data_IF_937924812437
#
_entry.id   IF_937924812437
#
_cell.length_a   1.000
_cell.length_b   1.000
_cell.length_c   1.000
_cell.angle_alpha   90.00
_cell.angle_beta   90.00
_cell.angle_gamma   90.00
#
_symmetry.space_group_name_H-M   'P 1'
#
loop_
_entity.id
_entity.type
_entity.pdbx_description
1 polymer ?
#
# COMPACT_ATOMS: atom_id res chain seq x y z
N UNK A 1 -8.26 -17.58 4.43
CA UNK A 1 -7.29 -16.27 4.65
C UNK A 1 -6.00 -16.60 6.08
N UNK A 2 -4.48 -17.21 4.80
CA UNK A 2 -3.63 -17.74 5.27
C UNK A 2 -3.13 -16.42 6.59
N UNK A 3 -2.63 -15.40 6.03
CA UNK A 3 -1.94 -14.11 6.43
C UNK A 3 -2.58 -12.99 6.53
N UNK A 4 -2.34 -11.52 7.00
CA UNK A 4 -2.73 -10.49 6.66
C UNK A 4 -2.48 -9.97 5.06
N UNK A 5 -1.22 -10.39 4.57
CA UNK A 5 -1.43 -10.19 3.52
C UNK A 5 -1.69 -10.06 2.39
N UNK A 6 -2.33 -11.77 2.65
CA UNK A 6 -2.80 -12.39 1.59
C UNK A 6 -4.77 -12.00 1.46
N UNK A 7 -4.89 -11.37 2.62
CA UNK A 7 -6.19 -10.85 3.04
C UNK A 7 -6.12 -9.57 2.42
N UNK A 8 -5.11 -8.66 2.67
CA UNK A 8 -5.05 -7.43 1.69
C UNK A 8 -4.81 -7.17 0.83
N UNK A 9 -4.30 -7.64 -0.06
CA UNK A 9 -3.77 -8.23 -1.55
C UNK A 9 -4.85 -8.82 -2.38
N UNK A 10 -6.38 -9.70 -1.46
CA UNK A 10 -7.28 -10.06 -2.13
C UNK A 10 -8.48 -9.23 -2.13
N UNK A 11 -8.25 -8.33 -1.46
CA UNK A 11 -9.16 -7.10 -1.20
C UNK A 11 -9.12 -6.31 -2.31
N UNK A 12 -7.68 -6.17 -2.77
CA UNK A 12 -7.22 -5.20 -3.50
C UNK A 12 -7.14 -5.88 -5.18
N UNK A 13 -7.45 -6.91 -5.13
CA UNK A 13 -7.40 -7.78 -6.98
C UNK A 13 -8.19 -6.98 -7.63
N UNK A 14 -7.82 -7.33 -8.56
CA UNK A 14 -8.59 -6.88 -10.24
C UNK A 14 -8.46 -8.14 -10.86
N UNK A 15 -10.32 -8.61 -11.37
CA UNK A 15 -10.29 -9.52 -12.30
C UNK A 15 -10.85 -9.30 -13.22
N UNK A 16 -9.96 -9.47 -14.29
CA UNK A 16 -10.91 -9.21 -16.11
C UNK A 16 -11.59 -11.15 -16.13
N UNK A 17 -11.78 -11.62 -15.46
CA UNK A 17 -12.69 -13.07 -15.36
C UNK A 17 -14.40 -12.49 -15.08
N UNK A 18 -15.01 -12.99 -15.06
CA UNK A 18 -16.69 -13.33 -14.52
C UNK A 18 -17.96 -12.63 -15.50
N UNK A 19 -18.95 -12.74 -15.60
CA UNK A 19 -20.38 -12.41 -16.03
C UNK A 19 -19.92 -10.76 -16.79
N UNK A 20 -19.89 -10.90 -18.07
CA UNK A 20 -19.22 -9.83 -19.02
C UNK A 20 -17.95 -9.59 -19.36
N UNK A 21 -17.35 -10.59 -18.43
CA UNK A 21 -15.80 -10.14 -18.97
C UNK A 21 -15.14 -11.38 -19.27
N UNK A 22 -14.03 -12.06 -19.76
CA UNK A 22 -13.00 -12.62 -20.78
C UNK A 22 -13.20 -14.49 -19.91
N UNK A 23 -13.28 -14.62 -20.88
CA UNK A 23 -12.76 -16.10 -20.58
C UNK A 23 -11.48 -16.72 -20.52
N UNK A 24 -10.93 -17.68 -19.98
CA UNK A 24 -9.67 -18.09 -20.09
C UNK A 24 -9.21 -18.78 -21.18
N UNK A 25 -9.78 -18.90 -22.23
CA UNK A 25 -9.94 -19.41 -23.82
C UNK A 25 -9.98 -18.09 -24.80
N UNK A 26 -10.72 -17.53 -24.34
CA UNK A 26 -10.72 -16.21 -25.22
C UNK A 26 -9.52 -14.87 -24.93
N UNK A 27 -9.06 -15.42 -23.88
CA UNK A 27 -7.97 -14.06 -23.27
C UNK A 27 -7.06 -14.58 -24.56
N UNK A 28 -6.42 -13.79 -25.27
CA UNK A 28 -5.18 -13.96 -26.31
C UNK A 28 -4.03 -13.24 -25.50
N UNK A 29 -3.12 -12.74 -25.97
CA UNK A 29 -1.83 -12.19 -25.43
C UNK A 29 -2.17 -10.64 -25.25
N UNK A 30 -2.53 -10.12 -26.16
CA UNK A 30 -2.53 -8.85 -26.35
C UNK A 30 -3.53 -8.44 -24.37
N UNK A 31 -4.26 -9.21 -23.93
CA UNK A 31 -5.20 -8.84 -22.86
C UNK A 31 -3.89 -9.36 -21.18
N UNK A 32 -3.20 -9.98 -21.75
CA UNK A 32 -2.17 -10.29 -20.71
C UNK A 32 -1.14 -9.40 -20.27
N UNK A 33 -0.58 -9.02 -22.28
CA UNK A 33 0.42 -8.52 -21.45
C UNK A 33 0.41 -7.08 -20.66
N UNK A 34 1.69 -6.58 -20.25
CA UNK A 34 1.79 -5.13 -19.56
C UNK A 34 1.49 -3.73 -20.14
N UNK A 35 0.32 -2.91 -20.49
CA UNK A 35 0.21 -2.09 -21.40
C UNK A 35 1.03 -1.08 -20.39
N UNK A 36 1.45 0.06 -21.08
CA UNK A 36 2.31 1.37 -20.53
C UNK A 36 1.35 2.38 -19.81
N UNK A 37 0.08 2.40 -20.17
CA UNK A 37 -0.83 2.74 -18.58
C UNK A 37 -0.82 2.20 -17.33
N UNK A 38 -0.80 1.05 -17.08
CA UNK A 38 -0.46 0.39 -16.77
C UNK A 38 0.17 0.85 -14.76
N UNK A 39 0.62 1.91 -15.48
CA UNK A 39 1.82 2.47 -14.66
C UNK A 39 1.40 3.47 -13.12
N UNK A 40 1.55 2.95 -12.19
CA UNK A 40 1.01 3.67 -10.97
C UNK A 40 -0.15 3.17 -10.68
N UNK A 41 -1.45 2.32 -11.75
CA UNK A 41 -2.40 1.54 -11.42
C UNK A 41 -2.68 0.46 -11.38
N UNK A 42 -2.28 -0.29 -12.21
CA UNK A 42 -2.11 -2.21 -12.11
C UNK A 42 -0.79 -2.36 -11.43
N UNK A 43 0.12 -3.49 -10.69
CA UNK A 43 1.16 -3.70 -10.49
C UNK A 43 1.47 -4.82 -11.81
N UNK A 44 2.63 -4.29 -12.43
CA UNK A 44 3.30 -5.35 -12.96
C UNK A 44 3.85 -6.21 -12.86
N UNK A 45 3.58 -6.70 -11.40
CA UNK A 45 4.86 -7.88 -10.80
C UNK A 45 3.41 -9.05 -10.47
N UNK A 46 2.69 -8.56 -9.61
CA UNK A 46 2.02 -9.22 -9.16
C UNK A 46 0.75 -9.49 -9.38
N UNK A 47 1.25 -11.15 -10.72
CA UNK A 47 0.00 -11.37 -11.04
C UNK A 47 0.04 -12.72 -11.04
N UNK A 48 -0.80 -13.69 -10.73
CA UNK A 48 -0.67 -15.22 -10.52
C UNK A 48 -0.02 -16.11 -11.81
N UNK A 49 1.25 -17.07 -11.64
CA UNK A 49 1.19 -17.32 -12.14
C UNK A 49 0.23 -19.00 -13.50
N UNK A 50 0.65 -19.09 -14.61
CA UNK A 50 0.33 -20.06 -15.05
C UNK A 50 -1.64 -19.68 -16.08
N UNK A 51 -2.21 -20.53 -16.18
CA UNK A 51 -3.39 -20.52 -17.08
C UNK A 51 -4.05 -18.65 -16.82
N UNK A 52 -3.88 -18.03 -15.60
CA UNK A 52 -4.48 -16.72 -15.23
C UNK A 52 -3.67 -15.41 -15.28
N UNK A 53 -2.43 -15.78 -15.42
CA UNK A 53 -1.85 -14.62 -16.08
C UNK A 53 -1.88 -14.07 -16.87
N UNK A 54 -1.80 -12.72 -16.11
CA UNK A 54 -2.21 -11.12 -16.90
C UNK A 54 -3.72 -10.99 -16.45
N UNK A 55 -4.86 -11.87 -15.77
CA UNK A 55 -6.12 -11.99 -16.04
C UNK A 55 -6.50 -11.29 -14.57
N UNK A 56 -5.40 -11.44 -14.38
CA UNK A 56 -6.22 -11.32 -12.10
C UNK A 56 -4.90 -10.06 -11.80
N UNK A 57 -5.13 -8.98 -11.86
CA UNK A 57 -3.59 -7.83 -11.39
C UNK A 57 -4.57 -7.54 -9.78
N UNK A 58 -2.98 -6.45 -9.56
CA UNK A 58 -3.42 -6.26 -8.29
C UNK A 58 -3.16 -4.75 -8.36
N UNK A 59 -4.10 -4.29 -7.72
CA UNK A 59 -3.61 -2.42 -7.30
C UNK A 59 -2.52 -2.70 -7.14
N UNK A 60 -2.28 -0.71 -7.77
CA UNK A 60 -0.95 -0.23 -7.06
C UNK A 60 -1.07 0.45 -5.92
N UNK A 61 0.08 0.49 -5.26
CA UNK A 61 0.06 1.25 -3.66
C UNK A 61 -0.72 2.92 -3.55
N UNK A 62 -0.59 3.47 -4.50
CA UNK A 62 -1.41 4.92 -4.23
C UNK A 62 -2.52 4.87 -5.53
N UNK A 63 -2.89 3.61 -6.27
CA UNK A 63 -3.97 3.74 -7.35
C UNK A 63 -5.62 3.99 -6.26
N UNK A 64 -6.06 4.90 -6.64
CA UNK A 64 -7.73 5.40 -6.58
C UNK A 64 -8.60 5.14 -7.78
N UNK A 65 -9.87 4.45 -7.32
CA UNK A 65 -10.84 4.09 -8.24
C UNK A 65 -11.76 5.47 -8.44
N UNK A 66 -12.49 6.13 -9.41
CA UNK A 66 -12.62 7.68 -9.40
C UNK A 66 -14.15 7.16 -9.56
N UNK A 67 -15.28 8.36 -9.22
CA UNK A 67 -16.92 7.81 -9.38
C UNK A 67 -17.30 7.52 -10.81
N UNK A 68 -16.68 7.24 -12.03
CA UNK A 68 -17.15 6.50 -12.94
C UNK A 68 -16.09 5.18 -13.02
N UNK A 69 -15.27 4.56 -12.23
CA UNK A 69 -15.11 3.52 -12.35
C UNK A 69 -13.33 3.66 -12.65
N UNK A 70 -12.91 4.20 -13.26
CA UNK A 70 -11.22 4.43 -14.26
C UNK A 70 -10.49 4.21 -13.01
N UNK A 71 -9.69 4.26 -13.06
CA UNK A 71 -8.03 3.61 -12.11
C UNK A 71 -6.90 4.91 -12.42
N UNK A 72 -7.02 5.90 -11.09
CA UNK A 72 -6.34 7.37 -11.24
C UNK A 72 -5.01 7.08 -11.03
N UNK A 73 -4.05 8.08 -10.58
CA UNK A 73 -2.93 7.51 -9.61
C UNK A 73 -2.22 9.17 -9.31
N UNK A 74 -1.95 9.29 -8.47
CA UNK A 74 -1.31 10.62 -8.20
C UNK A 74 -0.26 11.00 -8.92
N UNK A 75 -0.25 12.34 -9.00
CA UNK A 75 1.27 13.46 -9.70
C UNK A 75 1.51 14.51 -9.22
N UNK A 76 2.69 14.93 -9.24
CA UNK A 76 3.00 16.23 -8.47
C UNK A 76 3.22 17.34 -9.38
N UNK A 77 2.21 18.51 -9.64
CA UNK A 77 1.69 19.42 -9.94
C UNK A 77 3.22 20.31 -10.69
N UNK A 78 3.97 20.28 -11.65
CA UNK A 78 5.37 21.37 -11.88
C UNK A 78 4.31 22.51 -12.12
N UNK A 79 4.63 23.76 -11.84
CA UNK A 79 4.45 25.13 -12.05
C UNK A 79 5.47 25.50 -13.28
N UNK A 80 4.59 25.35 -14.73
CA UNK A 80 4.83 25.88 -16.02
C UNK A 80 5.84 27.68 -15.66
N UNK A 81 5.52 28.31 -14.95
CA UNK A 81 5.64 29.58 -14.67
C UNK A 81 7.27 29.71 -14.54
N UNK A 82 7.03 28.82 -13.30
CA UNK A 82 8.48 28.96 -12.04
C UNK A 82 9.22 27.97 -12.13
N UNK A 83 8.85 26.15 -13.09
CA UNK A 83 9.34 25.23 -13.31
C UNK A 83 9.79 24.65 -12.17
N UNK A 84 9.06 25.00 -10.89
CA UNK A 84 8.92 24.46 -9.37
C UNK A 84 8.16 23.13 -9.82
N UNK A 85 8.18 22.08 -9.02
CA UNK A 85 7.18 21.14 -8.42
C UNK A 85 6.83 21.32 -7.05
N UNK A 86 5.81 21.44 -7.26
CA UNK A 86 4.84 21.62 -6.05
C UNK A 86 4.39 20.29 -5.63
N UNK A 87 4.09 20.94 -4.15
CA UNK A 87 3.15 19.64 -3.11
C UNK A 87 1.84 19.68 -3.83
N UNK A 88 0.94 20.32 -4.10
CA UNK A 88 0.00 19.83 -4.82
C UNK A 88 -0.26 18.73 -5.95
N UNK A 89 -1.12 17.60 -5.29
CA UNK A 89 -1.39 16.81 -6.19
C UNK A 89 -2.15 15.98 -6.52
N UNK A 90 -2.30 16.37 -8.14
CA UNK A 90 -3.68 16.01 -8.93
C UNK A 90 -3.67 14.23 -9.29
N UNK A 91 -4.99 13.68 -9.12
CA UNK A 91 -5.08 12.33 -9.66
C UNK A 91 -5.27 12.62 -11.03
N UNK A 92 -4.54 11.66 -11.73
CA UNK A 92 -5.18 11.85 -13.30
C UNK A 92 -5.10 10.19 -13.63
N UNK A 93 -6.58 10.23 -14.47
CA UNK A 93 -6.30 9.03 -15.25
C UNK A 93 -5.56 8.81 -16.53
N UNK A 94 -5.73 7.96 -17.18
CA UNK A 94 -4.73 7.25 -18.07
C UNK A 94 -4.69 8.22 -19.66
N UNK A 95 -5.99 8.30 -19.75
CA UNK A 95 -6.94 9.62 -20.84
C UNK A 95 -6.08 10.95 -20.66
N UNK A 96 -6.19 11.36 -19.27
CA UNK A 96 -5.41 12.64 -18.89
C UNK A 96 -3.95 12.72 -18.87
N UNK A 97 -2.99 11.45 -18.95
CA UNK A 97 -2.12 11.22 -18.24
C UNK A 97 -1.74 10.82 -19.67
N UNK A 98 -1.70 10.91 -20.87
CA UNK A 98 -1.38 10.72 -22.21
C UNK A 98 -1.44 12.24 -22.75
N UNK A 99 -1.72 12.79 -22.58
CA UNK A 99 -1.35 14.79 -22.65
C UNK A 99 -0.63 15.58 -22.17
N UNK A 100 0.43 14.92 -21.29
CA UNK A 100 1.17 15.68 -20.40
C UNK A 100 2.34 15.03 -20.24
N UNK A 101 3.82 15.66 -20.19
CA UNK A 101 5.28 15.29 -20.08
C UNK A 101 5.03 14.98 -18.52
N UNK A 102 5.49 13.36 -17.69
CA UNK A 102 5.98 13.17 -16.41
C UNK A 102 6.95 12.65 -16.44
N UNK A 103 7.79 13.77 -15.35
CA UNK A 103 9.14 13.28 -14.98
C UNK A 103 9.06 12.17 -13.58
N UNK A 104 10.17 11.05 -13.63
CA UNK A 104 10.59 10.51 -12.62
C UNK A 104 10.79 10.76 -11.56
N UNK A 105 10.13 10.04 -10.24
CA UNK A 105 10.30 10.49 -8.93
C UNK A 105 11.59 10.13 -8.19
N UNK A 106 12.59 10.11 -8.89
CA UNK A 106 13.84 9.97 -8.89
C UNK A 106 14.71 11.14 -8.93
N UNK A 107 13.66 12.16 -9.68
CA UNK A 107 14.33 13.14 -10.74
C UNK A 107 15.16 14.29 -9.43
N UNK A 108 16.24 14.91 -9.25
CA UNK A 108 16.90 15.50 -8.13
C UNK A 108 16.29 16.77 -8.66
N UNK A 109 16.08 17.55 -7.22
CA UNK A 109 15.48 18.74 -7.55
C UNK A 109 15.97 19.34 -6.14
N UNK A 110 16.22 20.78 -6.17
CA UNK A 110 17.14 21.41 -5.48
C UNK A 110 15.52 21.71 -4.45
N UNK A 111 16.66 22.66 -3.03
CA UNK A 111 15.69 23.04 -1.98
C UNK A 111 14.37 23.77 -2.42
N UNK A 112 14.16 24.42 -3.37
CA UNK A 112 13.21 25.26 -3.70
C UNK A 112 11.96 24.43 -4.68
N UNK A 113 12.64 22.91 -4.87
CA UNK A 113 11.63 21.94 -6.04
C UNK A 113 12.04 22.56 -6.95
N UNK A 114 13.05 23.12 -7.71
CA UNK A 114 13.35 22.97 -9.33
C UNK A 114 13.83 21.90 -9.79
N UNK A 115 14.45 21.45 -11.01
CA UNK A 115 14.54 20.31 -10.87
C UNK A 115 16.71 20.75 -11.23
N UNK A 116 17.81 20.19 -10.85
CA UNK A 116 18.72 20.52 -11.01
C UNK A 116 19.59 20.09 -12.43
N UNK A 117 18.59 19.10 -12.75
CA UNK A 117 19.45 18.84 -14.45
C UNK A 117 19.16 19.28 -15.52
N UNK A 118 19.45 19.78 -16.57
CA UNK A 118 18.64 20.86 -17.51
C UNK A 118 17.69 19.73 -18.46
N UNK A 119 17.98 18.30 -18.75
CA UNK A 119 17.37 17.01 -19.04
C UNK A 119 17.10 16.38 -18.23
N UNK A 120 15.85 15.78 -18.03
CA UNK A 120 15.12 15.13 -17.07
C UNK A 120 14.39 13.87 -18.00
N UNK A 121 14.82 12.88 -17.36
CA UNK A 121 14.04 11.43 -17.87
C UNK A 121 12.93 11.72 -17.83
N UNK A 122 12.00 11.32 -18.67
CA UNK A 122 10.77 11.85 -18.47
C UNK A 122 9.67 10.62 -19.33
N UNK A 123 8.80 10.56 -18.85
CA UNK A 123 7.37 9.16 -20.05
C UNK A 123 6.51 10.38 -20.64
N UNK A 124 6.52 10.25 -21.97
CA UNK A 124 5.55 11.08 -23.07
C UNK A 124 4.84 9.98 -23.87
N UNK A 125 3.55 9.60 -23.46
CA UNK A 125 2.66 8.57 -24.51
C UNK A 125 3.37 7.17 -24.53
N UNK A 126 3.72 6.72 -23.67
CA UNK A 126 4.48 5.28 -23.54
C UNK A 126 5.96 5.74 -24.09
N UNK A 127 6.37 6.48 -24.18
CA UNK A 127 7.91 6.33 -25.12
C UNK A 127 8.81 6.95 -23.83
N UNK A 128 9.25 6.61 -23.21
CA UNK A 128 10.56 6.53 -22.47
C UNK A 128 11.82 7.70 -23.00
N UNK A 129 11.93 9.39 -22.71
CA UNK A 129 12.75 9.90 -23.18
C UNK A 129 13.36 11.09 -22.56
N UNK A 130 14.14 11.61 -22.79
CA UNK A 130 14.96 12.55 -21.98
C UNK A 130 14.52 13.73 -22.32
N UNK A 131 13.88 15.07 -21.97
CA UNK A 131 13.45 16.22 -22.11
C UNK A 131 13.65 17.09 -21.13
N UNK A 132 13.91 18.58 -22.01
CA UNK A 132 13.80 19.41 -21.13
C UNK A 132 12.94 20.04 -19.72
N UNK A 133 13.65 20.64 -18.95
CA UNK A 133 12.95 20.47 -17.79
C UNK A 133 11.74 21.41 -17.64
N UNK A 134 11.47 22.47 -18.71
CA UNK A 134 11.17 23.42 -19.04
C UNK A 134 9.14 22.55 -19.72
N UNK A 135 9.56 21.54 -19.90
CA UNK A 135 8.38 20.64 -21.07
C UNK A 135 7.78 19.66 -19.75
N UNK A 136 8.20 19.73 -18.13
CA UNK A 136 7.83 18.79 -17.24
C UNK A 136 6.50 19.69 -16.97
N UNK A 137 5.23 18.68 -17.32
CA UNK A 137 3.79 19.29 -16.53
C UNK A 137 3.69 18.29 -15.33
N UNK A 138 4.14 17.35 -15.14
CA UNK A 138 4.01 16.86 -13.86
C UNK A 138 4.68 15.58 -13.49
N UNK A 139 5.06 14.87 -12.12
CA UNK A 139 6.03 14.15 -11.59
C UNK A 139 5.14 13.01 -10.91
N UNK A 140 6.05 12.04 -10.69
CA UNK A 140 5.58 11.01 -9.87
C UNK A 140 6.20 11.14 -8.43
N UNK A 141 4.98 10.49 -7.39
CA UNK A 141 4.85 11.00 -6.08
C UNK A 141 6.30 9.93 -5.21
N UNK A 142 6.01 8.85 -5.82
CA UNK A 142 7.09 8.13 -5.01
C UNK A 142 7.63 6.68 -5.96
N UNK A 143 8.95 6.44 -6.16
CA UNK A 143 9.02 4.83 -6.46
C UNK A 143 7.92 4.24 -6.46
N UNK A 144 7.41 3.70 -5.09
CA UNK A 144 6.97 2.85 -4.52
C UNK A 144 5.35 3.24 -5.14
N UNK A 145 5.06 4.24 -5.85
CA UNK A 145 3.65 4.05 -6.41
C UNK A 145 2.82 2.79 -7.07
N UNK A 146 4.37 2.49 -8.13
CA UNK A 146 4.70 1.64 -9.19
C UNK A 146 4.00 0.42 -8.95
N UNK A 147 4.05 -0.38 -7.57
CA UNK A 147 4.12 -1.75 -7.39
C UNK A 147 2.90 -1.73 -6.11
N UNK A 148 2.44 -3.08 -6.07
CA UNK A 148 1.50 -3.27 -5.15
C UNK A 148 2.43 -3.13 -3.84
N UNK A 149 1.58 -3.58 -2.79
CA UNK A 149 1.40 -3.55 -1.27
C UNK A 149 2.60 -4.42 -1.17
N UNK A 150 1.85 -5.82 -1.53
CA UNK A 150 2.47 -7.13 -1.56
C UNK A 150 4.24 -6.82 -1.97
N UNK A 151 4.12 -6.28 -3.04
CA UNK A 151 5.51 -6.31 -3.90
C UNK A 151 6.15 -5.06 -3.13
N UNK A 152 6.09 -4.19 -2.79
CA UNK A 152 6.41 -2.83 -1.85
C UNK A 152 6.89 -4.15 -0.63
N UNK A 153 6.71 -4.91 -0.07
CA UNK A 153 7.28 -5.35 0.98
C UNK A 153 9.01 -5.92 0.88
N UNK A 154 9.25 -5.81 -0.85
CA UNK A 154 10.51 -6.86 -1.29
C UNK A 154 11.66 -6.23 -0.55
N UNK A 155 12.33 -6.03 0.32
CA UNK A 155 13.91 -5.41 -0.13
C UNK A 155 14.53 -5.27 -1.10
N UNK A 156 15.11 -4.53 -1.59
CA UNK A 156 16.12 -4.68 -2.91
C UNK A 156 15.65 -5.17 -3.89
N UNK A 157 13.90 -4.66 -4.16
CA UNK A 157 12.82 -5.13 -5.31
C UNK A 157 14.07 -4.95 -6.82
N UNK A 158 14.98 -3.64 -6.95
CA UNK A 158 15.82 -3.01 -8.14
C UNK A 158 16.67 -4.05 -8.16
N UNK A 159 17.45 -5.03 -7.90
CA UNK A 159 18.07 -5.86 -7.41
C UNK A 159 17.71 -7.12 -8.32
N UNK A 160 16.33 -7.42 -8.35
CA UNK A 160 15.78 -8.72 -8.48
C UNK A 160 15.06 -8.97 -9.87
N UNK A 161 15.06 -9.81 -10.62
CA UNK A 161 14.90 -10.11 -11.85
C UNK A 161 13.09 -10.28 -11.55
N UNK A 162 12.71 -9.94 -12.75
CA UNK A 162 11.00 -9.49 -12.38
C UNK A 162 10.20 -10.96 -12.44
N UNK A 163 10.69 -12.18 -12.45
CA UNK A 163 10.19 -13.32 -12.37
C UNK A 163 10.19 -13.90 -10.98
N UNK A 164 11.10 -14.02 -10.05
CA UNK A 164 11.87 -13.91 -9.19
C UNK A 164 10.83 -13.07 -7.89
N UNK A 165 10.74 -11.77 -8.58
CA UNK A 165 9.78 -10.60 -7.87
C UNK A 165 8.76 -11.39 -8.01
N UNK A 166 7.89 -11.61 -8.82
CA UNK A 166 6.64 -12.18 -8.75
C UNK A 166 6.58 -13.24 -8.06
N UNK A 167 7.57 -14.05 -8.27
CA UNK A 167 7.51 -15.53 -7.36
C UNK A 167 7.52 -15.00 -5.92
N UNK A 168 8.17 -14.39 -4.84
CA UNK A 168 8.25 -13.89 -4.39
C UNK A 168 6.98 -13.13 -3.87
N UNK A 169 6.46 -11.87 -4.25
CA UNK A 169 5.38 -11.43 -3.78
C UNK A 169 4.11 -12.43 -3.81
N UNK A 170 3.95 -13.62 -4.47
CA UNK A 170 3.06 -14.72 -4.38
C UNK A 170 3.28 -15.43 -3.57
N UNK A 171 4.57 -15.82 -3.17
CA UNK A 171 5.11 -16.64 -1.69
C UNK A 171 4.16 -16.13 -0.69
N UNK A 172 4.90 -14.62 -0.53
CA UNK A 172 4.50 -13.88 0.80
C UNK A 172 3.02 -14.01 1.48
N UNK A 173 2.21 -14.25 0.45
CA UNK A 173 0.84 -14.51 0.66
C UNK A 173 0.47 -16.05 1.08
N UNK A 174 1.29 -17.09 1.02
CA UNK A 174 0.97 -18.04 1.34
C UNK A 174 1.82 -18.72 2.60
N UNK A 175 2.55 -17.52 3.27
CA UNK A 175 3.13 -17.56 4.51
C UNK A 175 2.36 -18.36 5.31
N UNK A 176 2.51 -18.64 6.52
CA UNK A 176 1.47 -19.48 7.00
C UNK A 176 2.16 -18.92 8.72
N UNK A 177 0.96 -18.23 9.50
CA UNK A 177 1.18 -17.51 10.64
C UNK A 177 2.14 -18.37 11.56
N UNK A 178 3.05 -18.05 12.57
CA UNK A 178 4.42 -18.56 13.78
C UNK A 178 3.44 -18.16 14.98
N UNK A 179 3.82 -19.04 15.89
CA UNK A 179 3.36 -19.00 17.07
C UNK A 179 4.03 -17.92 17.91
N UNK A 180 5.32 -17.55 17.09
CA UNK A 180 6.21 -16.25 17.58
C UNK A 180 7.00 -15.71 16.66
N UNK A 181 5.88 -14.68 15.84
CA UNK A 181 6.62 -14.29 14.44
C UNK A 181 7.66 -13.27 15.50
N UNK A 182 8.49 -13.06 14.07
CA UNK A 182 9.57 -11.69 14.23
C UNK A 182 9.46 -10.71 13.37
N UNK A 183 9.77 -9.27 13.92
CA UNK A 183 9.58 -8.29 12.58
C UNK A 183 11.31 -8.67 11.67
N UNK A 184 11.07 -8.04 10.04
CA UNK A 184 12.22 -8.50 9.37
C UNK A 184 13.41 -7.08 9.70
N UNK A 185 14.18 -7.86 10.22
CA UNK A 185 15.56 -7.21 10.43
C UNK A 185 16.10 -5.86 9.40
N UNK A 186 15.53 -6.39 8.10
CA UNK A 186 15.84 -5.44 7.10
C UNK A 186 13.85 -5.68 6.16
N UNK A 187 13.65 -4.48 6.63
CA UNK A 187 12.17 -3.86 5.71
C UNK A 187 12.12 -2.66 5.04
N UNK A 188 11.35 -2.73 4.26
CA UNK A 188 11.07 -1.29 3.51
C UNK A 188 10.18 -0.50 4.09
N UNK A 189 9.56 0.12 5.39
CA UNK A 189 8.54 0.90 5.98
C UNK A 189 7.48 0.28 5.45
N UNK A 190 7.12 -0.65 4.50
CA UNK A 190 5.17 -0.86 4.11
C UNK A 190 4.95 -2.17 5.10
N UNK A 191 5.62 -2.28 5.74
CA UNK A 191 5.66 -3.38 6.97
C UNK A 191 4.32 -3.04 8.11
N UNK A 192 4.63 -1.69 8.41
CA UNK A 192 3.85 -0.94 9.73
C UNK A 192 2.20 -0.52 8.98
N UNK A 193 2.28 0.40 7.72
CA UNK A 193 1.29 0.69 7.18
C UNK A 193 0.49 -0.82 6.39
N UNK A 194 0.59 -2.10 5.99
CA UNK A 194 0.01 -2.95 5.51
C UNK A 194 -0.44 -3.75 6.49
N UNK A 195 0.10 -3.85 8.19
CA UNK A 195 -0.51 -4.20 9.24
C UNK A 195 -1.23 -3.77 9.76
N UNK A 196 -1.67 -2.52 9.84
CA UNK A 196 -2.85 -1.50 10.21
C UNK A 196 -3.60 -1.83 9.15
N UNK A 197 -3.21 -1.43 8.12
CA UNK A 197 -5.02 -1.59 7.02
C UNK A 197 -5.37 -2.33 6.13
N UNK A 198 -4.55 -3.60 6.93
CA UNK A 198 -5.30 -5.33 6.35
C UNK A 198 -6.20 -5.24 7.38
N UNK A 199 -6.78 -4.82 8.16
CA UNK A 199 -7.53 -4.75 9.31
C UNK A 199 -7.59 -6.32 10.25
N UNK A 200 -6.28 -6.79 10.35
CA UNK A 200 -6.04 -7.77 11.42
C UNK A 200 -5.65 -7.69 12.89
N UNK A 201 -4.80 -6.02 12.59
CA UNK A 201 -4.67 -5.17 14.11
C UNK A 201 -5.56 -4.64 14.17
N UNK A 202 -6.02 -4.31 15.89
CA UNK A 202 -6.73 -3.63 16.49
C UNK A 202 -5.91 -2.21 16.44
N UNK A 203 -6.74 -0.95 15.92
CA UNK A 203 -6.30 0.34 16.23
C UNK A 203 -7.32 1.09 16.49
N UNK A 204 -6.68 2.12 17.13
CA UNK A 204 -7.35 3.22 17.99
C UNK A 204 -8.38 4.20 17.31
N UNK A 205 -9.54 3.95 17.67
CA UNK A 205 -10.70 4.98 16.83
C UNK A 205 -10.21 7.06 17.30
N UNK A 206 -9.71 6.67 18.26
CA UNK A 206 -10.13 8.21 19.01
C UNK A 206 -8.49 8.17 20.08
N UNK A 207 -7.50 9.41 20.17
CA UNK A 207 -6.87 9.40 20.90
C UNK A 207 -7.46 9.23 22.25
N UNK A 208 -7.00 8.83 23.09
CA UNK A 208 -7.07 8.52 24.78
C UNK A 208 -5.91 7.58 25.72
N UNK A 209 -6.60 7.75 26.81
CA UNK A 209 -5.65 7.06 27.64
C UNK A 209 -5.91 5.41 27.75
N UNK A 210 -4.82 4.90 28.24
CA UNK A 210 -4.88 3.18 28.02
C UNK A 210 -5.36 3.23 29.40
N UNK A 211 -6.70 2.79 29.94
CA UNK A 211 -6.80 2.39 31.57
C UNK A 211 -6.95 1.42 32.15
N UNK A 212 -7.05 -0.10 30.97
CA UNK A 212 -7.07 -1.37 31.41
C UNK A 212 -6.54 -2.37 29.93
N UNK A 213 -5.65 -3.25 30.61
CA UNK A 213 -4.90 -3.93 29.36
C UNK A 213 -5.49 -5.10 29.69
N UNK A 214 -5.97 -6.33 29.11
CA UNK A 214 -6.26 -7.37 29.12
C UNK A 214 -5.73 -8.31 28.05
N UNK A 215 -5.07 -10.30 28.54
CA UNK A 215 -5.33 -10.52 26.34
C UNK A 215 -6.67 -10.44 26.11
N UNK A 216 -8.05 -10.56 26.17
CA UNK A 216 -9.19 -10.38 25.84
C UNK A 216 -9.59 -9.40 25.48
N UNK A 217 -9.35 -8.39 26.17
CA UNK A 217 -9.66 -6.81 25.77
C UNK A 217 -8.93 -5.37 26.31
N UNK A 218 -8.96 -4.60 25.51
CA UNK A 218 -8.20 -2.92 26.16
C UNK A 218 -9.28 -2.24 25.93
N UNK A 219 -8.99 -1.28 27.21
CA UNK A 219 -9.90 -0.29 27.79
C UNK A 219 -9.15 1.07 27.72
N UNK A 220 -9.71 1.64 26.42
CA UNK A 220 -9.24 3.24 26.39
C UNK A 220 -9.76 4.28 27.00
N UNK A 221 -9.83 5.56 27.71
CA UNK A 221 -10.30 6.03 28.08
C UNK A 221 -10.42 7.52 27.36
N UNK A 222 -11.26 7.78 26.30
CA UNK A 222 -11.15 9.36 25.47
C UNK A 222 -10.24 10.16 26.01
N UNK A 223 -9.63 11.15 25.52
CA UNK A 223 -9.11 11.97 25.58
C UNK A 223 -10.01 13.38 24.76
N UNK A 224 -10.58 13.89 24.91
CA UNK A 224 -10.96 15.56 24.24
C UNK A 224 -10.63 16.92 24.71
N UNK A 225 -9.79 17.53 23.54
CA UNK A 225 -9.62 18.99 24.11
C UNK A 225 -11.37 19.94 23.48
N UNK A 226 -11.48 20.08 24.93
CA UNK A 226 -12.42 21.59 25.05
C UNK A 226 -11.86 22.52 25.81
N UNK A 227 -12.33 24.16 25.25
CA UNK A 227 -11.22 24.81 25.84
C UNK A 227 -9.81 25.28 26.32
N UNK A 228 -9.16 24.24 25.53
CA UNK A 228 -7.95 24.02 26.00
C UNK A 228 -7.16 23.33 26.98
N UNK A 229 -8.32 22.86 27.77
CA UNK A 229 -7.93 21.70 28.88
C UNK A 229 -8.48 20.20 28.04
N UNK A 230 -6.88 19.32 28.57
CA UNK A 230 -7.92 17.97 28.11
C UNK A 230 -8.60 17.01 29.28
N UNK A 231 -10.06 16.70 28.78
CA UNK A 231 -10.97 16.24 29.23
C UNK A 231 -11.10 14.71 28.60
N UNK A 232 -10.73 13.86 30.14
CA UNK A 232 -11.36 12.39 30.37
C UNK A 232 -13.00 12.18 30.37
N UNK A 233 -12.96 11.45 29.00
CA UNK A 233 -14.53 11.45 28.63
C UNK A 233 -15.04 9.74 28.69
N UNK A 234 -15.64 9.16 27.60
CA UNK A 234 -16.20 8.00 27.43
C UNK A 234 -15.26 6.84 27.29
N UNK A 235 -15.61 5.84 27.87
CA UNK A 235 -14.64 4.69 27.49
C UNK A 235 -14.91 2.94 26.40
N UNK A 236 -13.98 3.62 25.84
CA UNK A 236 -13.64 2.86 24.33
C UNK A 236 -13.73 1.55 24.85
N UNK A 237 -14.28 0.11 24.60
CA UNK A 237 -13.72 -1.22 24.51
C UNK A 237 -13.13 -1.60 23.41
N UNK A 238 -12.33 -2.25 23.16
CA UNK A 238 -11.70 -3.27 21.97
C UNK A 238 -11.27 -4.36 22.20
N UNK A 239 -12.77 -5.57 21.63
CA UNK A 239 -12.62 -6.70 22.16
C UNK A 239 -11.17 -7.56 21.56
N UNK A 240 -10.24 -7.87 21.74
CA UNK A 240 -9.05 -8.80 21.29
C UNK A 240 -10.06 -10.68 20.68
N UNK A 241 -9.68 -10.86 19.50
CA UNK A 241 -10.03 -12.21 18.58
C UNK A 241 -8.64 -13.04 19.66
N UNK A 242 -9.14 -14.24 20.12
CA UNK A 242 -8.29 -15.46 20.53
C UNK A 242 -8.77 -16.71 20.44
N UNK A 243 -7.57 -17.14 19.63
CA UNK A 243 -7.70 -18.92 18.85
C UNK A 243 -8.48 -19.28 18.25
N UNK A 244 -8.93 -17.87 17.26
CA UNK A 244 -10.25 -18.52 16.22
C UNK A 244 -9.33 -18.90 15.10
N UNK A 245 -10.39 -19.96 14.31
CA UNK A 245 -10.07 -20.79 13.56
C UNK A 245 -10.14 -19.52 11.95
N UNK A 246 -9.36 -19.54 10.97
CA UNK A 246 -9.34 -18.71 9.98
C UNK A 246 -10.14 -19.85 9.15
N UNK A 247 -10.43 -19.01 7.84
CA UNK A 247 -11.02 -20.30 6.70
C UNK A 247 -9.73 -21.03 6.11
N UNK A 248 -8.41 -20.53 6.25
CA UNK A 248 -7.52 -22.11 6.04
C UNK A 248 -6.77 -22.86 6.58
N UNK A 249 -7.67 -22.64 7.93
CA UNK A 249 -7.42 -23.77 9.01
C UNK A 249 -6.03 -23.02 9.91
N UNK A 250 -5.78 -22.01 9.50
CA UNK A 250 -4.72 -21.54 10.65
C UNK A 250 -5.37 -20.44 11.48
N UNK A 251 -4.61 -20.68 12.82
CA UNK A 251 -4.66 -19.45 14.08
C UNK A 251 -4.79 -18.21 13.98
N UNK A 252 -6.10 -17.54 14.44
CA UNK A 252 -6.32 -16.18 14.45
C UNK A 252 -6.14 -15.45 15.98
N UNK A 253 -5.19 -15.16 15.97
CA UNK A 253 -5.16 -14.37 17.76
C UNK A 253 -4.14 -13.15 17.59
N UNK A 254 -4.67 -12.39 18.69
CA UNK A 254 -4.72 -11.02 18.71
C UNK A 254 -4.00 -10.61 20.12
N UNK A 255 -2.82 -10.33 20.27
CA UNK A 255 -2.02 -9.87 21.26
C UNK A 255 -2.00 -8.52 21.40
N UNK A 256 -2.55 -7.86 22.94
CA UNK A 256 -2.25 -6.17 23.08
C UNK A 256 -0.42 -6.15 22.73
N UNK A 257 -0.11 -4.51 22.47
CA UNK A 257 1.07 -4.34 22.31
C UNK A 257 1.52 -2.94 23.23
N UNK A 258 -0.16 -2.22 23.54
CA UNK A 258 0.68 -1.50 24.50
C UNK A 258 0.32 -1.42 26.43
N UNK A 259 0.92 -0.70 26.84
CA UNK A 259 0.40 -1.35 28.52
C UNK A 259 -0.16 -0.10 29.24
N UNK A 260 -0.95 -0.08 30.10
CA UNK A 260 -1.95 0.84 31.00
C UNK A 260 -1.43 1.69 31.38
N UNK A 261 -1.71 2.67 31.09
CA UNK A 261 -1.22 4.53 31.15
C UNK A 261 -1.05 4.88 30.35
N UNK A 262 -0.63 4.12 28.97
CA UNK A 262 -0.27 5.03 27.53
C UNK A 262 -1.34 6.04 27.13
N UNK A 263 -0.74 6.73 26.59
CA UNK A 263 -1.62 7.67 25.78
C UNK A 263 -1.30 7.37 24.08
N UNK A 264 -2.50 6.91 23.46
CA UNK A 264 -2.78 6.72 22.04
C UNK A 264 -3.12 7.40 21.27
N UNK A 265 -3.06 7.53 20.24
CA UNK A 265 -3.30 8.53 19.30
C UNK A 265 -4.74 8.08 18.33
N UNK A 266 -5.23 8.61 17.44
CA UNK A 266 -6.34 7.97 16.68
C UNK A 266 -5.49 7.60 15.13
N UNK A 267 -5.73 5.85 15.17
CA UNK A 267 -5.07 5.86 13.82
C UNK A 267 -4.04 4.60 14.54
N UNK A 268 -3.78 4.66 15.89
CA UNK A 268 -2.47 4.19 16.51
C UNK A 268 -3.06 2.77 16.60
N UNK A 269 -2.18 1.17 16.11
CA UNK A 269 -2.07 0.17 16.63
C UNK A 269 -1.99 0.15 18.06
N UNK A 270 -3.55 -1.17 18.90
CA UNK A 270 -3.31 -0.98 20.13
C UNK A 270 -2.99 -2.77 20.19
N UNK A 271 -3.43 -3.42 19.56
CA UNK A 271 -2.76 -5.07 19.17
C UNK A 271 -2.20 -5.44 18.01
N UNK A 272 -1.53 -6.71 17.89
CA UNK A 272 -1.68 -7.12 16.81
C UNK A 272 -2.16 -7.97 16.84
N UNK A 273 -2.27 -8.92 15.09
CA UNK A 273 -2.92 -9.80 14.90
C UNK A 273 -2.08 -11.11 14.37
N UNK A 274 -2.31 -12.04 14.16
CA UNK A 274 -1.62 -13.08 13.36
C UNK A 274 -0.44 -13.07 12.51
N UNK A 275 0.72 -12.89 12.69
CA UNK A 275 2.01 -12.67 11.61
C UNK A 275 2.34 -11.37 11.90
N UNK A 276 2.53 -10.08 12.96
CA UNK A 276 2.56 -9.35 13.56
C UNK A 276 3.72 -9.15 14.72
N UNK A 277 4.29 -8.25 14.64
CA UNK A 277 5.16 -8.19 16.20
C UNK A 277 5.41 -6.25 15.96
N UNK A 278 4.64 -5.64 17.19
CA UNK A 278 5.02 -4.19 17.47
C UNK A 278 4.58 -3.53 16.48
N UNK A 279 3.02 -3.72 15.25
CA UNK A 279 2.16 -3.12 14.69
C UNK A 279 3.11 -3.62 13.99
N UNK A 280 4.37 -4.67 13.03
CA UNK A 280 4.70 -4.48 11.90
C UNK A 280 4.78 -5.79 11.16
N UNK A 281 4.20 -6.02 10.19
CA UNK A 281 3.93 -6.79 9.60
C UNK A 281 5.20 -8.33 9.95
N UNK A 282 5.16 -9.33 10.52
CA UNK A 282 6.06 -10.16 10.46
C UNK A 282 5.18 -11.85 10.37
N UNK A 283 5.64 -11.77 8.58
CA UNK A 283 5.95 -12.90 8.12
C UNK A 283 6.40 -14.57 8.53
N UNK A 284 7.37 -13.99 9.15
CA UNK A 284 8.37 -15.08 9.42
C UNK A 284 9.58 -15.08 10.81
N UNK A 285 10.80 -15.22 10.24
CA UNK A 285 11.84 -14.65 11.42
C UNK A 285 13.31 -14.93 10.55
#
# INVERSE_FOLDING_TARGET
QANPLAELTHKRRLSALGPGGLTRERAGMEVRDVHYSHYGRMCPIETPEGPNIGLINSLSSYARVNEFGFIETPYRKVNIETNQVTDRIDYLTADEEDSYVVAQANSVLDETGKFVDDEVLCRFRGDNTTKPKERMDYMDVSPKQVVSAATACIPFLENDDSNRALMGANMQRQAVPLMNPEAPFVGTGMEHVTARDSGAAVVAKYKGRVEHVEAKEILVRRIVEENGKEIETELDRYPLSKFKRSNSGTCYNQRPIIASGDIVTKGEILADGPSMELGEMALGR
#
